data_IF_321215614518
#
_entry.id   IF_321215614518
#
_cell.length_a   1.000
_cell.length_b   1.000
_cell.length_c   1.000
_cell.angle_alpha   90.00
_cell.angle_beta   90.00
_cell.angle_gamma   90.00
#
_symmetry.space_group_name_H-M   'P 1'
#
loop_
_entity.id
_entity.type
_entity.pdbx_description
1 polymer ?
#
# COMPACT_ATOMS: atom_id res chain seq x y z
N UNK A 1 60.57 17.60 -80.64
CA UNK A 1 60.73 17.60 -79.04
C UNK A 1 59.53 18.07 -78.67
N UNK A 2 59.03 17.17 -77.99
CA UNK A 2 57.48 17.52 -77.02
C UNK A 2 57.44 17.44 -75.81
N UNK A 3 56.75 19.02 -75.44
CA UNK A 3 56.59 19.30 -74.27
C UNK A 3 55.63 18.82 -73.39
N UNK A 4 56.21 18.12 -71.71
CA UNK A 4 55.63 17.71 -70.90
C UNK A 4 54.56 18.74 -70.05
N UNK A 5 53.09 18.42 -70.14
CA UNK A 5 52.27 19.42 -69.90
C UNK A 5 51.97 18.48 -68.26
N UNK A 6 52.24 19.37 -67.09
CA UNK A 6 51.66 18.57 -65.79
C UNK A 6 50.16 19.15 -65.51
N UNK A 7 49.41 17.93 -65.38
CA UNK A 7 48.22 18.09 -64.74
C UNK A 7 48.00 18.05 -63.22
N UNK A 8 47.30 19.39 -62.59
CA UNK A 8 47.86 19.19 -61.17
C UNK A 8 46.35 19.07 -60.76
N UNK A 9 45.67 17.86 -60.14
CA UNK A 9 44.21 17.30 -59.95
C UNK A 9 44.25 17.53 -58.51
N UNK A 10 43.49 18.51 -58.03
CA UNK A 10 43.07 19.37 -56.87
C UNK A 10 41.57 18.36 -56.55
N UNK A 11 42.33 16.94 -55.25
CA UNK A 11 41.50 16.47 -54.60
C UNK A 11 40.79 17.20 -53.11
N UNK A 12 39.47 17.76 -53.71
CA UNK A 12 38.82 18.45 -52.64
C UNK A 12 38.06 17.24 -51.40
N UNK A 13 38.96 17.20 -50.32
CA UNK A 13 38.67 16.57 -49.22
C UNK A 13 36.91 17.43 -48.52
N UNK A 14 35.91 16.61 -48.73
CA UNK A 14 34.84 16.88 -48.41
C UNK A 14 34.89 16.53 -46.54
N UNK A 15 35.26 16.92 -45.74
CA UNK A 15 35.20 16.77 -44.25
C UNK A 15 33.62 17.11 -43.57
N UNK A 16 33.38 15.49 -43.22
CA UNK A 16 32.20 15.56 -43.15
C UNK A 16 32.62 15.59 -41.56
N UNK A 17 32.09 16.41 -41.16
CA UNK A 17 32.23 17.10 -39.95
C UNK A 17 30.23 16.43 -39.23
N UNK A 18 30.74 15.15 -38.62
CA UNK A 18 29.34 14.36 -37.77
C UNK A 18 29.45 14.82 -36.17
N UNK A 19 28.25 15.47 -36.70
CA UNK A 19 27.82 16.17 -35.39
C UNK A 19 27.16 14.94 -34.67
N UNK A 20 28.07 14.75 -33.99
CA UNK A 20 28.14 14.13 -32.31
C UNK A 20 27.05 14.83 -31.25
N UNK A 21 25.82 14.42 -31.76
CA UNK A 21 24.96 14.50 -30.62
C UNK A 21 24.90 13.64 -29.45
N UNK A 22 25.25 14.17 -28.14
CA UNK A 22 25.94 13.34 -27.37
C UNK A 22 24.07 12.66 -26.77
N UNK A 23 23.57 11.84 -27.17
CA UNK A 23 22.95 10.76 -26.29
C UNK A 23 23.28 11.22 -24.81
N UNK A 24 21.74 12.35 -24.43
CA UNK A 24 21.58 12.10 -22.92
C UNK A 24 21.82 10.64 -22.32
N UNK A 25 22.36 10.05 -22.08
CA UNK A 25 22.17 8.91 -21.52
C UNK A 25 21.96 9.77 -19.95
N UNK A 26 20.37 9.04 -19.75
CA UNK A 26 19.33 9.49 -18.77
C UNK A 26 20.59 8.17 -17.71
N UNK A 27 21.15 9.48 -16.73
CA UNK A 27 21.92 8.93 -16.05
C UNK A 27 21.21 8.16 -14.59
N UNK A 28 20.73 7.05 -14.33
CA UNK A 28 19.96 6.88 -13.08
C UNK A 28 20.45 6.88 -11.91
N UNK A 29 19.73 7.48 -11.09
CA UNK A 29 20.35 8.14 -9.71
C UNK A 29 20.54 6.80 -8.74
N UNK A 30 20.78 5.51 -9.02
CA UNK A 30 21.53 4.46 -8.55
C UNK A 30 21.63 3.34 -9.72
N UNK A 31 23.44 3.34 -9.63
CA UNK A 31 23.72 2.56 -10.75
C UNK A 31 24.06 1.20 -10.46
N UNK A 32 23.01 0.56 -10.18
CA UNK A 32 22.76 -0.83 -9.50
C UNK A 32 21.33 -1.13 -9.42
N UNK A 33 20.98 -2.42 -9.52
CA UNK A 33 19.56 -2.69 -9.77
C UNK A 33 18.83 -2.50 -8.15
N UNK A 34 17.57 -1.91 -7.87
CA UNK A 34 17.40 -1.45 -6.75
C UNK A 34 15.39 -2.61 -6.71
N UNK A 35 15.81 -3.02 -5.42
CA UNK A 35 14.86 -3.60 -4.69
C UNK A 35 13.87 -3.10 -3.82
N UNK A 36 12.38 -3.19 -4.29
CA UNK A 36 11.24 -3.11 -3.62
C UNK A 36 10.94 -4.57 -2.73
N UNK A 37 11.05 -4.16 -1.20
CA UNK A 37 10.46 -5.45 -0.65
C UNK A 37 8.83 -5.05 -0.36
N UNK A 38 8.02 -6.30 0.33
CA UNK A 38 6.88 -6.20 0.71
C UNK A 38 6.30 -7.11 1.79
N UNK A 39 6.01 -6.63 2.59
CA UNK A 39 5.95 -7.85 3.51
C UNK A 39 4.26 -8.73 3.38
N UNK A 40 3.76 -8.79 2.24
CA UNK A 40 2.51 -9.06 1.59
C UNK A 40 2.72 -10.25 0.78
N UNK A 41 1.87 -11.57 0.40
CA UNK A 41 2.00 -12.30 -0.62
C UNK A 41 1.66 -11.44 -2.05
N UNK A 42 2.07 -11.74 -3.22
CA UNK A 42 2.04 -11.84 -4.26
C UNK A 42 0.47 -11.86 -4.76
N UNK A 43 0.14 -10.56 -5.38
CA UNK A 43 -1.41 -10.75 -5.68
C UNK A 43 -2.49 -9.90 -4.56
N UNK A 44 -1.48 -9.14 -3.40
CA UNK A 44 -2.03 -8.37 -2.43
C UNK A 44 -2.22 -7.00 -2.66
N UNK A 45 -3.13 -6.16 -2.32
CA UNK A 45 -2.84 -4.85 -2.40
C UNK A 45 -1.76 -3.85 -2.22
N UNK A 46 -0.94 -4.34 -1.40
CA UNK A 46 0.67 -3.47 -1.69
C UNK A 46 1.35 -4.07 -2.45
N UNK A 47 1.65 -5.05 -2.98
CA UNK A 47 1.87 -6.35 -3.85
C UNK A 47 2.16 -5.23 -5.34
N UNK A 48 0.44 -5.30 -5.84
CA UNK A 48 -0.05 -4.74 -6.44
C UNK A 48 0.37 -2.91 -6.57
N UNK A 49 0.29 -2.23 -5.88
CA UNK A 49 0.88 -1.23 -6.00
C UNK A 49 2.41 -1.28 -6.16
N UNK A 50 2.99 -1.54 -5.27
CA UNK A 50 4.68 -1.45 -5.07
C UNK A 50 5.11 -2.13 -7.09
N UNK A 51 4.45 -3.15 -7.60
CA UNK A 51 4.19 -3.66 -9.17
C UNK A 51 4.29 -2.49 -9.80
N UNK A 52 2.94 -1.84 -9.55
CA UNK A 52 2.99 -0.54 -10.17
C UNK A 52 4.20 1.01 -10.64
N UNK A 53 4.24 0.62 -8.94
CA UNK A 53 5.29 1.92 -8.95
C UNK A 53 6.50 1.64 -9.67
N UNK A 54 6.80 0.23 -9.16
CA UNK A 54 8.22 -0.19 -10.22
C UNK A 54 7.89 0.11 -11.40
N UNK A 55 7.25 0.03 -12.40
CA UNK A 55 7.05 -0.16 -13.46
C UNK A 55 7.05 1.05 -13.60
N UNK A 56 6.64 2.64 -13.44
CA UNK A 56 6.76 3.71 -13.62
C UNK A 56 7.93 4.52 -12.82
N UNK A 57 8.50 4.16 -12.29
CA UNK A 57 10.11 5.09 -11.22
C UNK A 57 11.13 4.21 -11.83
N UNK A 58 11.13 4.01 -13.39
CA UNK A 58 12.31 2.96 -14.43
C UNK A 58 13.55 4.48 -14.04
N UNK A 59 13.95 5.26 -14.04
CA UNK A 59 14.62 6.32 -13.98
C UNK A 59 15.24 6.07 -13.06
N UNK A 60 14.98 5.69 -12.20
CA UNK A 60 15.48 5.87 -10.43
C UNK A 60 16.83 5.03 -10.64
N UNK A 61 16.69 3.62 -11.42
CA UNK A 61 17.48 2.58 -10.69
C UNK A 61 17.43 1.93 -12.73
N UNK A 62 18.57 1.11 -13.07
CA UNK A 62 18.65 0.24 -14.33
C UNK A 62 17.50 -1.03 -14.15
N UNK A 63 17.54 -1.68 -13.19
CA UNK A 63 16.09 -2.14 -12.70
C UNK A 63 15.36 -2.06 -11.48
N UNK A 64 14.28 -2.40 -11.51
CA UNK A 64 13.40 -2.36 -9.76
C UNK A 64 12.79 -3.88 -9.89
N UNK A 65 13.29 -4.31 -8.93
CA UNK A 65 12.48 -6.01 -8.19
C UNK A 65 11.24 -5.63 -7.35
N UNK A 66 10.72 -6.39 -7.76
CA UNK A 66 9.75 -6.42 -6.38
C UNK A 66 10.28 -7.79 -5.58
N UNK A 67 10.22 -7.66 -4.34
CA UNK A 67 10.32 -9.04 -3.15
C UNK A 67 9.43 -8.97 -2.01
N UNK A 68 8.45 -10.00 -2.52
CA UNK A 68 7.52 -10.35 -1.47
C UNK A 68 8.51 -10.88 -0.48
N UNK A 69 8.16 -10.27 0.82
CA UNK A 69 8.72 -11.49 2.19
C UNK A 69 7.41 -11.52 2.94
N UNK A 70 6.22 -12.40 2.73
CA UNK A 70 5.14 -11.96 3.60
C UNK A 70 5.25 -12.75 4.86
N UNK A 71 4.44 -12.38 6.13
CA UNK A 71 4.54 -12.79 7.48
C UNK A 71 5.02 -11.63 8.51
N UNK A 72 4.56 -12.10 9.63
CA UNK A 72 4.35 -11.28 11.11
C UNK A 72 3.80 -10.16 10.80
N UNK A 73 2.42 -10.09 10.18
CA UNK A 73 1.96 -9.25 9.62
C UNK A 73 2.37 -7.96 8.50
N UNK A 74 3.55 -8.24 8.08
CA UNK A 74 4.54 -7.48 7.20
C UNK A 74 5.61 -7.02 7.56
N UNK A 75 6.06 -7.28 9.18
CA UNK A 75 7.15 -6.58 9.52
C UNK A 75 8.90 -7.12 8.65
N UNK A 76 8.56 -8.18 8.53
CA UNK A 76 10.00 -8.75 7.98
C UNK A 76 10.56 -8.14 7.03
N UNK A 77 10.10 -7.34 6.31
CA UNK A 77 10.77 -6.72 4.87
C UNK A 77 11.61 -5.18 5.83
N UNK A 78 10.68 -4.75 6.98
CA UNK A 78 10.84 -3.62 7.80
C UNK A 78 12.80 -3.81 9.00
N UNK A 79 12.51 -4.95 9.44
CA UNK A 79 13.19 -5.64 10.24
C UNK A 79 14.63 -5.61 9.08
N UNK A 80 14.87 -5.61 7.99
CA UNK A 80 15.19 -5.89 6.91
C UNK A 80 15.87 -5.02 6.09
N UNK A 81 15.28 -3.69 6.20
CA UNK A 81 15.28 -2.26 5.56
C UNK A 81 16.49 -1.76 7.15
N UNK A 82 16.12 -1.80 8.16
CA UNK A 82 16.94 -1.41 8.93
C UNK A 82 18.60 -2.05 8.86
N UNK A 83 18.70 -2.78 8.51
CA UNK A 83 20.19 -3.02 8.24
C UNK A 83 20.38 -3.11 6.99
N UNK A 84 20.28 -2.20 6.15
CA UNK A 84 20.14 -2.10 4.78
C UNK A 84 20.71 -1.67 4.33
N UNK A 85 21.43 -1.73 2.56
CA UNK A 85 22.39 -0.64 1.79
C UNK A 85 21.64 0.76 1.77
N UNK A 86 22.90 1.81 2.58
CA UNK A 86 21.94 3.02 2.64
C UNK A 86 22.38 3.81 1.11
N UNK A 87 22.50 3.30 -0.10
CA UNK A 87 22.80 3.83 -1.56
C UNK A 87 21.50 3.91 -1.68
N UNK A 88 20.39 3.58 -1.54
CA UNK A 88 18.96 3.58 -2.13
C UNK A 88 18.44 2.66 -3.12
N UNK A 89 19.91 1.57 -3.25
CA UNK A 89 19.29 0.62 -3.80
C UNK A 89 18.30 -0.81 -3.17
N UNK A 90 17.63 -0.57 -1.91
CA UNK A 90 16.97 -1.07 -0.96
C UNK A 90 15.79 0.09 -0.24
N UNK A 91 14.75 -0.30 -0.68
CA UNK A 91 13.70 0.10 -0.64
C UNK A 91 12.03 -0.68 0.05
N UNK A 92 11.40 -0.39 0.80
CA UNK A 92 10.30 -0.76 1.73
C UNK A 92 9.09 0.00 0.73
N UNK A 93 8.24 -0.48 0.41
CA UNK A 93 7.06 -0.26 0.17
C UNK A 93 5.88 -0.78 1.64
N UNK A 94 4.87 -0.04 2.34
CA UNK A 94 4.52 -0.80 3.33
C UNK A 94 3.28 -0.16 3.56
N UNK A 95 2.21 -0.60 4.48
CA UNK A 95 1.04 -0.08 4.65
C UNK A 95 1.70 1.05 6.04
N UNK A 96 0.16 1.64 6.34
CA UNK A 96 0.76 2.62 7.49
C UNK A 96 0.72 1.71 8.88
N UNK A 97 -0.01 0.92 9.25
CA UNK A 97 0.12 0.17 10.27
C UNK A 97 1.35 -0.44 10.68
N UNK A 98 2.35 -0.80 10.40
CA UNK A 98 3.72 -1.53 10.10
C UNK A 98 4.11 -0.28 10.80
N UNK A 99 4.16 0.85 10.45
CA UNK A 99 5.36 1.64 10.76
C UNK A 99 4.34 2.79 11.97
N UNK A 100 3.20 3.35 12.45
CA UNK A 100 2.36 4.15 13.15
C UNK A 100 1.72 3.19 14.37
N UNK A 101 0.96 2.12 14.02
CA UNK A 101 0.06 1.57 14.66
C UNK A 101 1.06 -0.25 15.46
N UNK A 102 1.69 -0.14 15.00
CA UNK A 102 2.41 -1.89 15.01
C UNK A 102 3.40 -1.15 16.64
N UNK A 103 4.40 -0.13 16.87
CA UNK A 103 4.67 0.31 18.27
C UNK A 103 4.17 -0.04 19.43
N UNK A 104 2.58 0.20 19.13
CA UNK A 104 1.56 0.40 20.38
C UNK A 104 0.95 -1.03 20.52
N UNK A 105 1.18 -1.65 19.89
CA UNK A 105 0.39 -3.22 19.77
C UNK A 105 1.51 -4.68 20.15
N UNK A 106 2.71 -4.24 19.40
CA UNK A 106 3.78 -5.01 20.12
C UNK A 106 4.80 -4.88 21.08
N UNK A 107 4.90 -5.60 21.84
CA UNK A 107 5.67 -5.73 22.84
C UNK A 107 7.28 -5.64 22.85
N UNK A 108 7.48 -6.25 21.76
CA UNK A 108 9.03 -6.57 21.07
C UNK A 108 8.70 -6.26 19.72
N UNK A 109 8.72 -5.08 18.74
CA UNK A 109 8.88 -4.59 17.29
C UNK A 109 10.41 -4.49 17.15
N UNK A 110 11.10 -5.43 15.83
CA UNK A 110 12.20 -5.22 15.62
C UNK A 110 12.65 -4.06 15.13
N UNK A 111 12.33 -3.07 14.90
CA UNK A 111 12.77 -1.67 14.38
C UNK A 111 11.76 -0.55 15.36
N UNK A 112 13.06 0.01 14.83
CA UNK A 112 11.74 1.71 15.64
C UNK A 112 11.71 2.47 14.21
N UNK A 113 10.25 2.97 13.92
CA UNK A 113 10.19 3.80 12.70
C UNK A 113 10.87 4.90 12.23
N UNK A 114 10.96 5.71 13.77
CA UNK A 114 11.15 6.98 12.89
C UNK A 114 12.85 7.42 13.46
N UNK A 115 13.42 6.32 13.73
CA UNK A 115 14.75 5.98 13.75
C UNK A 115 15.42 5.42 12.31
N UNK A 116 14.71 4.26 12.26
CA UNK A 116 15.93 3.05 11.69
C UNK A 116 15.34 3.58 10.11
N UNK A 117 14.35 4.26 9.86
CA UNK A 117 13.54 4.64 8.56
C UNK A 117 14.09 5.73 7.93
N UNK A 118 14.07 6.21 6.41
CA UNK A 118 14.16 7.67 5.97
C UNK A 118 12.45 7.58 5.24
N UNK A 119 11.51 8.04 5.78
CA UNK A 119 10.78 8.29 4.63
C UNK A 119 10.79 9.23 3.54
N UNK A 120 10.21 8.43 2.07
CA UNK A 120 10.57 8.65 0.93
C UNK A 120 8.80 9.88 0.69
N UNK A 121 7.82 8.42 0.47
CA UNK A 121 6.86 9.40 -0.01
C UNK A 121 5.22 8.57 0.66
N UNK A 122 4.12 8.87 0.67
CA UNK A 122 2.90 8.27 0.23
C UNK A 122 2.50 7.71 -1.29
N UNK A 123 1.88 7.29 -1.15
CA UNK A 123 2.15 6.32 -2.69
C UNK A 123 0.66 6.65 -3.29
N UNK A 124 -0.52 6.28 -2.83
CA UNK A 124 -1.73 6.12 -2.39
C UNK A 124 -2.61 6.00 -0.81
N UNK A 125 -3.89 6.57 -0.65
CA UNK A 125 -4.65 6.30 0.23
C UNK A 125 -5.56 4.88 -0.28
N UNK A 126 -5.72 4.31 0.70
CA UNK A 126 -6.26 3.05 0.69
C UNK A 126 -8.01 2.68 2.06
N UNK A 127 -8.81 2.41 1.08
CA UNK A 127 -10.15 2.38 1.71
C UNK A 127 -10.37 0.83 2.12
N UNK A 128 -11.01 0.73 2.83
CA UNK A 128 -11.73 -0.80 3.13
C UNK A 128 -13.04 -1.26 2.90
N UNK A 129 -13.43 -2.10 2.58
CA UNK A 129 -14.97 -2.86 2.93
C UNK A 129 -15.21 -3.55 4.09
N UNK A 130 -16.49 -3.34 5.02
CA UNK A 130 -16.97 -4.15 5.95
C UNK A 130 -17.82 -5.21 4.71
N UNK A 131 -17.47 -6.01 4.48
CA UNK A 131 -18.33 -7.27 3.75
C UNK A 131 -18.89 -8.09 4.40
N UNK A 132 -19.63 -9.14 4.18
CA UNK A 132 -20.35 -10.47 4.53
C UNK A 132 -20.65 -11.15 3.15
N UNK A 133 -20.29 -12.41 3.72
CA UNK A 133 -20.24 -13.84 2.84
C UNK A 133 -21.33 -14.67 2.85
N UNK A 134 -21.55 -15.48 2.04
CA UNK A 134 -22.73 -16.33 1.84
C UNK A 134 -23.30 -17.02 2.92
N UNK A 135 -22.51 -17.58 3.78
CA UNK A 135 -23.24 -17.60 5.25
C UNK A 135 -24.05 -16.93 6.01
N UNK A 136 -23.86 -15.49 5.72
CA UNK A 136 -25.09 -14.71 6.33
C UNK A 136 -25.98 -14.69 5.33
N UNK A 137 -27.28 -14.73 5.88
CA UNK A 137 -28.48 -14.34 4.95
C UNK A 137 -28.70 -13.71 3.92
N UNK A 138 -29.31 -13.67 2.84
CA UNK A 138 -28.99 -12.63 1.76
C UNK A 138 -30.50 -11.22 2.51
N UNK A 139 -31.38 -11.47 3.24
CA UNK A 139 -32.22 -10.27 4.18
C UNK A 139 -31.03 -9.71 4.80
N UNK A 140 -29.71 -10.11 5.12
CA UNK A 140 -28.88 -9.14 5.76
C UNK A 140 -28.34 -7.87 4.90
N UNK A 141 -28.53 -6.90 5.09
CA UNK A 141 -28.63 -5.80 3.87
C UNK A 141 -27.23 -5.01 4.35
N UNK A 142 -27.72 -4.03 5.64
CA UNK A 142 -27.02 -3.34 6.46
C UNK A 142 -26.10 -3.75 7.13
N UNK A 143 -25.25 -2.90 8.26
CA UNK A 143 -24.30 -3.34 9.07
C UNK A 143 -25.51 -3.48 10.35
N UNK A 144 -26.32 -2.79 10.56
CA UNK A 144 -27.53 -2.59 11.65
C UNK A 144 -27.67 -4.34 11.45
N UNK A 145 -28.20 -4.92 10.41
CA UNK A 145 -29.27 -6.09 10.00
C UNK A 145 -27.69 -7.55 10.13
N UNK A 146 -26.75 -7.22 10.45
CA UNK A 146 -25.72 -7.66 10.20
C UNK A 146 -25.50 -8.16 12.11
N UNK A 147 -25.47 -6.79 12.33
CA UNK A 147 -25.13 -7.05 14.02
C UNK A 147 -26.41 -7.85 14.82
N UNK A 148 -27.49 -7.31 14.09
CA UNK A 148 -28.67 -8.72 14.69
C UNK A 148 -28.80 -9.37 14.41
N UNK A 149 -28.55 -10.04 13.38
CA UNK A 149 -27.73 -11.46 13.02
C UNK A 149 -26.68 -12.28 14.16
N UNK A 150 -25.58 -11.50 14.11
CA UNK A 150 -24.72 -11.97 15.02
C UNK A 150 -25.13 -12.00 16.18
N UNK A 151 -26.16 -11.40 17.65
CA UNK A 151 -26.60 -11.47 18.30
C UNK A 151 -27.27 -12.70 18.17
N UNK A 152 -28.60 -13.17 16.99
CA UNK A 152 -28.77 -14.13 16.64
C UNK A 152 -27.97 -15.71 16.82
N UNK A 153 -27.02 -15.36 16.41
CA UNK A 153 -25.76 -16.33 15.55
C UNK A 153 -24.50 -16.59 16.20
N UNK A 154 -24.52 -16.33 17.62
CA UNK A 154 -23.15 -16.00 18.24
C UNK A 154 -22.01 -17.21 17.70
N UNK A 155 -22.27 -18.17 17.71
CA UNK A 155 -21.07 -19.29 17.38
C UNK A 155 -20.46 -18.75 16.10
N UNK A 156 -21.75 -17.92 15.02
CA UNK A 156 -21.13 -17.81 13.64
C UNK A 156 -20.01 -16.60 13.43
N UNK A 157 -20.72 -15.39 14.15
CA UNK A 157 -20.13 -13.92 14.35
C UNK A 157 -19.11 -13.99 14.08
N UNK A 158 -18.15 -14.09 13.12
CA UNK A 158 -16.69 -13.95 12.99
C UNK A 158 -16.45 -13.02 11.92
N UNK A 159 -15.32 -12.58 12.14
CA UNK A 159 -14.54 -11.74 10.94
C UNK A 159 -13.27 -11.65 11.36
N UNK A 160 -13.28 -11.68 9.56
CA UNK A 160 -11.74 -11.73 8.93
C UNK A 160 -10.78 -10.47 8.66
N UNK A 161 -9.39 -10.00 9.30
CA UNK A 161 -8.53 -9.02 8.89
C UNK A 161 -7.35 -9.59 8.17
N UNK A 162 -6.47 -8.87 7.74
CA UNK A 162 -5.44 -9.34 7.04
C UNK A 162 -4.48 -9.17 7.44
N UNK A 163 -4.39 -9.13 9.32
CA UNK A 163 -3.48 -9.37 10.18
C UNK A 163 -3.98 -9.38 11.61
N UNK A 164 -3.33 -9.57 12.88
CA UNK A 164 -3.65 -9.17 13.90
C UNK A 164 -2.98 -7.85 14.32
N UNK A 165 -3.68 -7.03 15.27
CA UNK A 165 -2.87 -5.71 15.46
C UNK A 165 -3.46 -4.90 14.26
N UNK A 166 -3.52 -5.32 12.92
CA UNK A 166 -4.05 -4.24 11.62
C UNK A 166 -5.42 -3.01 12.22
N UNK A 167 -4.87 -2.15 11.36
CA UNK A 167 -6.10 -1.41 11.02
C UNK A 167 -7.89 -2.05 11.19
N UNK A 168 -7.64 -2.77 10.37
CA UNK A 168 -8.79 -3.42 9.91
C UNK A 168 -9.38 -4.29 11.22
N UNK A 169 -8.31 -4.83 11.97
CA UNK A 169 -8.67 -6.00 13.23
C UNK A 169 -9.26 -4.60 14.40
N UNK A 170 -8.78 -3.38 14.26
CA UNK A 170 -9.33 -2.60 15.26
C UNK A 170 -11.12 -2.01 14.95
N UNK A 171 -10.86 -1.99 13.61
CA UNK A 171 -12.17 -1.89 13.11
C UNK A 171 -13.29 -3.02 13.37
N UNK A 172 -13.10 -4.06 13.04
CA UNK A 172 -13.56 -5.04 13.85
C UNK A 172 -14.28 -4.78 15.14
N UNK A 173 -13.32 -4.87 15.90
CA UNK A 173 -13.12 -4.70 17.64
C UNK A 173 -14.14 -3.69 18.02
N UNK A 174 -14.05 -2.55 17.12
CA UNK A 174 -14.55 -0.94 17.27
C UNK A 174 -16.02 -1.20 16.97
N UNK A 175 -16.23 -2.22 15.85
CA UNK A 175 -17.56 -2.41 15.44
C UNK A 175 -18.70 -3.03 16.85
N UNK A 176 -17.68 -4.60 16.87
CA UNK A 176 -18.65 -5.46 18.17
C UNK A 176 -18.68 -4.93 19.22
N UNK A 177 -17.71 -3.86 19.77
CA UNK A 177 -17.65 -2.90 20.82
C UNK A 177 -19.32 -2.06 21.06
N UNK A 178 -18.54 -1.25 20.03
CA UNK A 178 -20.01 -0.39 19.97
C UNK A 178 -21.33 -0.96 19.87
N UNK A 179 -21.39 -1.87 18.96
CA UNK A 179 -23.10 -2.62 18.56
C UNK A 179 -23.45 -3.24 19.53
N UNK A 180 -22.06 -3.65 21.34
CA UNK A 180 -22.33 -4.51 22.32
C UNK A 180 -22.55 -6.12 21.60
N UNK A 181 -21.91 -6.40 20.68
CA UNK A 181 -22.18 -7.95 20.48
C UNK A 181 -20.57 -8.33 20.78
N UNK A 182 -20.32 -9.76 20.56
CA UNK A 182 -19.44 -10.60 20.15
C UNK A 182 -18.91 -10.96 18.66
N UNK A 183 -17.86 -10.69 18.64
CA UNK A 183 -17.59 -11.59 17.20
C UNK A 183 -16.11 -11.75 17.45
N UNK A 184 -15.65 -13.30 16.91
CA UNK A 184 -14.67 -13.84 16.69
C UNK A 184 -13.87 -13.43 15.77
N UNK A 185 -12.73 -12.71 16.04
CA UNK A 185 -11.57 -12.17 15.29
C UNK A 185 -10.71 -13.62 14.72
N UNK A 186 -10.30 -13.52 13.00
CA UNK A 186 -10.20 -14.00 12.49
C UNK A 186 -8.57 -13.57 11.55
N UNK A 187 -7.54 -13.31 12.06
CA UNK A 187 -6.18 -13.00 11.52
C UNK A 187 -5.62 -13.86 10.25
N UNK A 188 -5.23 -13.42 8.86
CA UNK A 188 -5.17 -13.98 7.77
C UNK A 188 -3.48 -13.41 7.60
N UNK A 189 -2.87 -13.62 6.64
CA UNK A 189 -1.34 -12.70 5.96
C UNK A 189 -2.53 -12.26 4.85
N UNK A 190 -3.23 -11.22 4.81
CA UNK A 190 -3.08 -10.35 3.93
C UNK A 190 -4.86 -10.67 3.57
N UNK A 191 -5.13 -9.79 2.42
CA UNK A 191 -6.72 -10.01 2.04
C UNK A 191 -6.97 -11.29 1.34
N UNK A 192 -6.36 -11.82 0.51
CA UNK A 192 -6.56 -13.33 -0.86
C UNK A 192 -6.91 -14.19 0.10
N UNK A 193 -6.84 -14.61 1.26
CA UNK A 193 -7.43 -16.21 2.00
C UNK A 193 -8.30 -15.50 2.87
N UNK A 194 -8.67 -13.92 3.29
CA UNK A 194 -9.73 -13.95 3.57
C UNK A 194 -11.49 -13.82 2.90
N UNK A 195 -11.07 -13.77 1.42
CA UNK A 195 -12.10 -13.45 0.61
C UNK A 195 -12.09 -14.64 -0.02
N UNK A 196 -11.20 -15.97 -0.02
CA UNK A 196 -11.59 -17.18 -0.14
C UNK A 196 -12.65 -17.95 0.86
N UNK A 197 -12.30 -17.62 2.53
CA UNK A 197 -12.84 -18.27 3.43
C UNK A 197 -14.31 -17.25 3.44
N UNK A 198 -14.30 -15.87 3.14
CA UNK A 198 -15.83 -15.48 3.14
C UNK A 198 -16.41 -16.23 2.07
N UNK A 199 -16.08 -16.84 0.66
CA UNK A 199 -16.80 -16.93 -0.60
C UNK A 199 -16.69 -18.69 0.11
N UNK A 200 -16.35 -19.12 0.75
CA UNK A 200 -16.37 -20.36 1.57
C UNK A 200 -17.40 -20.89 2.56
N UNK A 201 -18.04 -19.71 2.86
CA UNK A 201 -18.97 -19.38 4.12
C UNK A 201 -18.13 -19.89 5.62
N UNK A 202 -16.45 -20.19 5.42
CA UNK A 202 -15.91 -20.30 7.04
C UNK A 202 -16.33 -19.11 7.85
N UNK A 203 -15.78 -17.74 7.28
CA UNK A 203 -15.98 -16.76 8.00
C UNK A 203 -17.22 -15.67 7.27
N UNK A 204 -18.05 -15.43 8.67
CA UNK A 204 -19.05 -14.16 8.55
C UNK A 204 -19.04 -12.59 7.83
N UNK A 205 -18.13 -12.31 8.01
CA UNK A 205 -17.52 -10.82 7.59
C UNK A 205 -16.44 -10.93 7.35
N UNK A 206 -15.70 -9.99 7.19
CA UNK A 206 -14.48 -9.25 6.49
C UNK A 206 -14.19 -8.04 6.64
N UNK A 207 -13.34 -7.58 7.19
CA UNK A 207 -12.86 -5.83 6.98
C UNK A 207 -11.33 -5.84 5.73
N UNK A 208 -11.60 -5.57 4.87
CA UNK A 208 -10.78 -6.05 3.19
C UNK A 208 -10.86 -4.65 2.61
N UNK A 209 -9.65 -4.37 2.26
CA UNK A 209 -9.09 -3.56 0.94
C UNK A 209 -10.00 -3.74 -0.15
N UNK A 210 -10.47 -2.66 -0.70
CA UNK A 210 -11.67 -2.59 -2.10
C UNK A 210 -11.32 -3.31 -3.09
N UNK A 211 -9.87 -3.53 -3.38
CA UNK A 211 -9.37 -4.15 -4.57
C UNK A 211 -9.15 -5.29 -4.40
N UNK A 212 -9.36 -6.13 -3.23
CA UNK A 212 -9.20 -7.09 -3.08
C UNK A 212 -10.48 -8.17 -3.28
N UNK A 213 -11.65 -7.37 -2.71
CA UNK A 213 -13.12 -7.89 -2.99
C UNK A 213 -13.92 -7.54 -4.01
N UNK A 214 -13.58 -6.60 -4.97
CA UNK A 214 -14.14 -5.90 -5.43
C UNK A 214 -14.67 -6.72 -6.35
N UNK A 215 -14.51 -7.55 -7.39
CA UNK A 215 -14.77 -8.42 -8.53
C UNK A 215 -15.77 -9.09 -7.75
N UNK A 216 -15.74 -9.53 -6.66
CA UNK A 216 -17.03 -10.63 -5.59
C UNK A 216 -17.67 -10.04 -5.10
N UNK A 217 -17.55 -8.35 -5.17
CA UNK A 217 -18.76 -7.29 -5.18
C UNK A 217 -19.89 -7.28 -5.69
N UNK A 218 -18.80 -6.89 -7.09
CA UNK A 218 -19.71 -7.16 -8.34
C UNK A 218 -20.34 -7.96 -8.96
N UNK A 219 -19.86 -9.32 -8.74
CA UNK A 219 -20.45 -10.39 -9.32
C UNK A 219 -21.33 -10.94 -7.78
N UNK A 220 -21.69 -10.02 -7.00
CA UNK A 220 -22.78 -10.39 -6.04
C UNK A 220 -22.49 -11.73 -5.15
N UNK A 221 -21.19 -12.25 -5.18
CA UNK A 221 -20.56 -13.56 -4.18
C UNK A 221 -20.83 -12.91 -2.86
N UNK A 222 -20.36 -11.49 -2.48
CA UNK A 222 -20.05 -11.57 -1.06
C UNK A 222 -20.99 -9.69 -1.57
N UNK A 223 -21.66 -9.21 0.02
CA UNK A 223 -22.26 -8.21 0.00
C UNK A 223 -21.49 -7.50 1.08
N UNK A 224 -20.88 -5.93 0.17
CA UNK A 224 -20.47 -4.89 0.94
C UNK A 224 -21.28 -3.91 1.80
N UNK A 225 -21.53 -3.88 3.01
CA UNK A 225 -22.38 -3.38 4.28
C UNK A 225 -21.84 -1.75 4.42
N UNK A 226 -20.74 -1.45 4.22
CA UNK A 226 -19.96 -0.27 4.11
C UNK A 226 -18.97 -0.28 3.79
N UNK A 227 -18.77 1.13 3.20
CA UNK A 227 -16.98 1.75 3.02
C UNK A 227 -16.46 2.34 4.44
N UNK A 228 -15.18 2.32 4.52
CA UNK A 228 -14.63 2.85 5.64
C UNK A 228 -13.80 4.41 5.58
N UNK A 229 -14.14 4.57 4.14
CA UNK A 229 -13.58 5.95 3.09
C UNK A 229 -15.08 7.03 4.53
N UNK A 230 -14.09 8.40 4.71
CA UNK A 230 -15.40 9.51 4.66
C UNK A 230 -16.44 9.71 3.43
N UNK A 231 -15.90 9.12 2.54
CA UNK A 231 -16.71 9.14 1.29
C UNK A 231 -16.81 7.84 0.44
N UNK A 232 -18.19 7.78 -0.28
CA UNK A 232 -18.48 6.79 -0.73
C UNK A 232 -17.46 6.68 -1.87
N UNK A 233 -17.47 5.33 -1.85
CA UNK A 233 -16.01 4.70 -3.25
C UNK A 233 -16.55 5.25 -4.73
N UNK A 234 -16.82 5.80 -5.74
CA UNK A 234 -16.94 6.08 -6.50
C UNK A 234 -17.33 4.67 -7.55
N UNK A 235 -16.49 3.51 -7.63
CA UNK A 235 -16.39 2.45 -8.14
C UNK A 235 -17.92 1.54 -7.34
N UNK A 236 -18.25 1.93 -6.37
CA UNK A 236 -19.43 1.39 -5.62
C UNK A 236 -20.66 2.49 -5.01
N UNK A 237 -20.88 3.21 -5.80
CA UNK A 237 -21.83 4.46 -5.38
C UNK A 237 -22.92 3.94 -4.01
N UNK A 238 -23.45 2.78 -4.53
CA UNK A 238 -24.85 2.42 -3.75
C UNK A 238 -23.93 1.67 -1.81
N UNK A 239 -23.05 1.55 -1.72
CA UNK A 239 -22.55 0.83 -0.76
C UNK A 239 -22.74 2.53 -0.27
N UNK A 240 -22.69 2.41 1.54
CA UNK A 240 -23.06 3.38 2.30
C UNK A 240 -21.37 3.33 3.07
N UNK A 241 -21.49 5.17 3.51
CA UNK A 241 -20.03 5.06 4.39
C UNK A 241 -20.22 4.74 5.81
N UNK A 242 -19.41 4.16 6.82
CA UNK A 242 -19.36 3.94 7.92
C UNK A 242 -20.19 4.60 8.67
N UNK A 243 -19.98 5.80 8.49
CA UNK A 243 -20.88 7.08 8.98
C UNK A 243 -22.75 6.90 8.42
N UNK A 244 -23.00 6.97 7.30
CA UNK A 244 -24.33 6.74 6.65
C UNK A 244 -24.50 5.54 7.37
N UNK A 245 -23.81 4.47 7.67
CA UNK A 245 -24.67 3.40 8.01
C UNK A 245 -24.96 3.45 9.62
N UNK A 246 -24.39 4.22 10.44
CA UNK A 246 -24.52 4.83 11.85
C UNK A 246 -23.75 4.03 12.93
N UNK A 247 -22.48 3.79 12.15
CA UNK A 247 -20.83 3.18 12.76
C UNK A 247 -19.71 3.75 12.66
N UNK A 248 -19.73 4.97 12.93
CA UNK A 248 -18.38 5.29 12.75
C UNK A 248 -16.97 5.01 13.53
N UNK A 249 -17.34 4.35 14.11
CA UNK A 249 -16.32 3.47 14.60
C UNK A 249 -15.49 2.56 13.42
N UNK A 250 -15.90 2.08 12.27
CA UNK A 250 -15.38 1.42 11.05
C UNK A 250 -14.78 2.75 10.52
N UNK A 251 -15.21 4.14 9.95
CA UNK A 251 -14.19 4.45 9.79
C UNK A 251 -12.31 5.48 10.25
N UNK A 252 -12.14 4.89 9.16
CA UNK A 252 -10.66 5.20 8.51
C UNK A 252 -10.16 4.98 7.12
N UNK A 253 -9.05 5.54 6.63
CA UNK A 253 -8.13 5.36 5.23
C UNK A 253 -7.30 5.01 5.92
N UNK A 254 -6.29 4.12 5.24
CA UNK A 254 -5.03 3.61 5.18
C UNK A 254 -3.99 4.18 4.38
N UNK A 255 -2.72 5.12 4.29
CA UNK A 255 -1.60 5.41 3.46
C UNK A 255 -0.49 4.00 3.37
N UNK A 256 -0.08 3.72 1.87
CA UNK A 256 0.81 3.04 1.74
C UNK A 256 2.05 4.00 1.06
N UNK A 257 3.21 3.31 1.92
CA UNK A 257 4.23 4.23 1.83
C UNK A 257 5.49 4.12 1.85
N UNK A 258 6.43 4.77 0.77
CA UNK A 258 8.12 4.09 0.42
C UNK A 258 8.72 4.67 1.41
N UNK A 259 9.66 3.69 2.26
CA UNK A 259 11.01 3.91 2.61
C UNK A 259 11.71 3.67 1.93
N UNK A 260 13.47 3.65 2.68
CA UNK A 260 14.56 3.56 2.64
C UNK A 260 15.35 3.47 3.88
N UNK A 261 16.65 2.82 3.85
CA UNK A 261 17.02 2.78 5.01
C UNK A 261 17.37 3.87 5.93
N UNK A 262 17.71 4.54 7.36
CA UNK A 262 18.33 5.53 7.52
C UNK A 262 19.60 5.54 7.27
N UNK A 263 19.67 7.43 7.25
CA UNK A 263 21.09 7.49 6.72
C UNK A 263 21.67 7.23 5.44
N UNK A 264 20.38 7.15 4.35
CA UNK A 264 20.57 7.30 3.13
C UNK A 264 20.87 8.47 2.43
N UNK A 265 21.50 9.14 1.85
CA UNK A 265 22.02 10.54 1.09
C UNK A 265 20.59 11.12 0.64
N UNK A 266 20.53 12.35 1.36
CA UNK A 266 19.18 13.37 1.45
C UNK A 266 19.15 13.71 -0.38
N UNK A 267 20.33 13.60 -1.65
CA UNK A 267 19.83 13.77 -2.30
C UNK A 267 19.49 12.13 -3.50
N UNK A 268 19.18 11.27 -2.82
CA UNK A 268 18.85 9.86 -3.12
C UNK A 268 17.23 9.81 -2.92
N UNK A 269 17.32 10.19 -1.35
CA UNK A 269 15.86 10.29 -0.79
C UNK A 269 14.91 11.37 -1.65
N UNK A 270 15.98 12.67 -2.24
CA UNK A 270 14.76 13.56 -2.42
C UNK A 270 14.83 13.40 -4.19
N UNK A 271 15.79 12.71 -4.72
CA UNK A 271 15.70 11.64 -5.96
C UNK A 271 14.16 11.23 -6.04
N UNK A 272 14.66 9.94 -5.43
CA UNK A 272 13.05 9.19 -5.32
C UNK A 272 11.56 9.43 -4.86
N UNK A 273 12.13 10.45 -4.29
CA UNK A 273 10.73 11.05 -3.91
C UNK A 273 10.14 12.26 -5.13
N UNK A 274 11.04 12.83 -5.73
CA UNK A 274 10.36 13.10 -7.51
C UNK A 274 10.21 12.35 -8.29
N UNK A 275 10.69 11.09 -8.39
CA UNK A 275 10.40 9.61 -8.98
C UNK A 275 9.25 9.50 -8.86
N UNK A 276 8.53 8.84 -7.25
CA UNK A 276 7.53 8.68 -6.77
C UNK A 276 6.47 9.67 -7.61
N UNK A 277 6.52 10.87 -7.21
CA UNK A 277 5.87 12.14 -7.23
C UNK A 277 5.54 12.34 -9.33
N UNK A 278 6.70 12.21 -10.17
CA UNK A 278 6.22 11.73 -11.49
C UNK A 278 5.11 11.03 -11.95
N UNK A 279 5.48 9.58 -11.29
CA UNK A 279 4.74 8.84 -11.53
C UNK A 279 3.41 8.58 -11.15
N UNK A 280 2.97 9.46 -10.17
CA UNK A 280 1.85 9.69 -9.33
C UNK A 280 1.07 10.71 -10.07
N UNK A 281 2.00 11.23 -10.72
CA UNK A 281 1.37 12.63 -11.73
C UNK A 281 0.75 12.05 -13.45
N UNK A 282 1.05 10.49 -13.51
CA UNK A 282 0.98 10.16 -14.86
C UNK A 282 -0.87 9.72 -14.97
N UNK A 283 -1.36 10.31 -15.65
CA UNK A 283 -2.78 9.98 -15.80
C UNK A 283 -2.87 8.33 -15.93
N UNK A 284 -1.97 7.72 -16.76
CA UNK A 284 -2.10 6.62 -16.45
C UNK A 284 -1.77 5.60 -15.25
N UNK A 285 -0.85 5.72 -14.93
CA UNK A 285 -0.58 5.60 -13.26
C UNK A 285 -1.68 6.02 -11.98
N UNK A 286 -2.71 6.96 -12.29
CA UNK A 286 -3.53 7.44 -11.74
C UNK A 286 -4.79 6.42 -11.98
N UNK A 287 -5.34 6.47 -13.23
CA UNK A 287 -6.24 5.12 -13.78
C UNK A 287 -5.82 4.04 -13.36
N UNK A 288 -4.78 3.45 -13.43
CA UNK A 288 -4.67 1.78 -12.37
C UNK A 288 -4.42 1.94 -11.29
N UNK A 289 -4.48 2.64 -10.66
CA UNK A 289 -4.79 2.91 -8.83
C UNK A 289 -6.41 2.99 -8.57
N UNK A 290 -6.75 4.15 -9.92
CA UNK A 290 -8.31 4.12 -9.08
C UNK A 290 -9.23 2.67 -9.78
N UNK A 291 -9.08 1.98 -10.53
CA UNK A 291 -9.81 0.92 -11.05
C UNK A 291 -9.53 -0.10 -9.83
N UNK A 292 -8.64 -0.31 -8.51
CA UNK A 292 -8.48 -0.55 -7.80
C UNK A 292 -8.77 0.16 -6.42
N UNK A 293 -9.52 1.23 -6.49
CA UNK A 293 -10.12 2.13 -5.07
C UNK A 293 -9.01 2.90 -4.64
N UNK A 294 -8.03 2.93 -4.82
CA UNK A 294 -6.75 3.38 -4.35
C UNK A 294 -6.59 4.92 -5.00
N UNK A 295 -6.53 5.99 -4.24
CA UNK A 295 -6.41 7.59 -4.18
C UNK A 295 -5.09 7.65 -4.34
N UNK A 296 -4.27 8.04 -5.58
CA UNK A 296 -3.06 7.99 -5.74
C UNK A 296 -3.11 9.74 -4.79
N UNK A 297 -1.54 9.39 -4.03
CA UNK A 297 -1.33 10.46 -2.97
C UNK A 297 0.21 10.64 -2.42
N UNK A 298 0.92 11.68 -3.17
CA UNK A 298 2.30 11.68 -2.73
C UNK A 298 2.33 13.20 -2.19
N UNK A 299 3.56 12.94 -1.29
CA UNK A 299 3.76 13.70 -0.15
C UNK A 299 5.59 14.30 -0.29
N UNK A 300 5.93 15.17 0.02
CA UNK A 300 7.19 15.62 0.52
C UNK A 300 7.71 14.34 1.84
N UNK A 301 9.27 13.97 1.72
CA UNK A 301 9.71 13.39 2.82
C UNK A 301 9.27 14.49 4.43
N UNK A 302 9.55 15.49 4.72
CA UNK A 302 8.91 16.33 5.75
C UNK A 302 7.41 16.08 5.75
N UNK A 303 6.49 16.49 4.40
CA UNK A 303 5.63 15.99 4.97
C UNK A 303 5.28 14.17 5.35
N UNK A 304 5.63 14.02 5.22
CA UNK A 304 5.35 12.20 5.41
C UNK A 304 5.89 11.63 6.88
N UNK A 305 6.88 12.41 6.74
CA UNK A 305 7.72 12.36 9.02
C UNK A 305 6.41 13.09 9.54
N UNK A 306 5.88 14.17 9.41
CA UNK A 306 4.95 14.74 10.14
C UNK A 306 3.56 13.64 10.14
N UNK A 307 3.65 13.36 9.01
CA UNK A 307 1.84 12.37 8.96
C UNK A 307 2.75 11.02 9.75
N UNK A 308 3.60 10.69 9.80
CA UNK A 308 4.11 9.41 10.44
C UNK A 308 3.72 9.70 12.68
N UNK A 309 4.17 10.89 12.62
CA UNK A 309 4.42 11.65 13.78
C UNK A 309 2.77 11.19 14.53
N UNK A 310 2.11 12.39 13.20
CA UNK A 310 0.34 12.05 13.87
C UNK A 310 0.19 11.06 14.12
N UNK A 311 0.09 10.03 13.24
CA UNK A 311 -0.65 8.76 13.49
C UNK A 311 -0.23 7.72 14.24
N UNK A 312 1.26 7.80 14.96
CA UNK A 312 1.64 7.18 16.35
C UNK A 312 1.42 8.02 17.66
N UNK A 313 1.23 9.37 17.38
CA UNK A 313 0.24 10.04 18.74
C UNK A 313 -1.40 9.57 18.38
N UNK A 314 -2.01 9.53 17.54
CA UNK A 314 -3.12 9.10 17.37
C UNK A 314 -3.77 7.74 17.82
N UNK A 315 -2.14 6.75 17.32
CA UNK A 315 -3.08 5.33 17.44
C UNK A 315 -2.49 5.20 19.30
N UNK A 316 -1.36 5.27 19.84
CA UNK A 316 -1.17 4.98 20.92
C UNK A 316 -2.38 5.96 22.03
N UNK A 317 -3.17 7.06 21.83
CA UNK A 317 -4.08 7.14 22.11
C UNK A 317 -5.34 6.22 21.95
N UNK A 318 -5.49 5.55 20.81
CA UNK A 318 -6.48 4.76 20.42
C UNK A 318 -5.97 3.23 20.73
N UNK A 319 -4.93 2.68 21.31
CA UNK A 319 -4.51 1.45 21.62
C UNK A 319 -4.73 1.54 22.91
N UNK A 320 -4.51 2.91 23.61
CA UNK A 320 -4.73 3.18 25.18
C UNK A 320 -6.74 3.01 25.62
N UNK A 321 -7.15 3.18 24.33
CA UNK A 321 -8.34 3.33 24.87
C UNK A 321 -9.45 2.21 24.69
N UNK A 322 -8.50 1.33 24.05
CA UNK A 322 -9.07 -0.28 23.42
C UNK A 322 -8.71 -1.50 24.44
N UNK A 323 -7.83 -0.59 25.28
CA UNK A 323 -7.34 -2.05 26.06
C UNK A 323 -6.42 -3.20 26.25
N UNK A 324 -5.86 -2.35 24.71
CA UNK A 324 -5.20 -3.44 24.28
C UNK A 324 -3.73 -4.36 24.53
N UNK A 325 -3.81 -5.33 25.06
CA UNK A 325 -2.80 -5.69 25.71
C UNK A 325 -1.59 -5.85 24.37
N UNK A 326 -0.33 -5.43 24.67
CA UNK A 326 0.37 -5.69 23.26
C UNK A 326 0.78 -7.00 23.39
N UNK A 327 1.06 -7.63 21.93
CA UNK A 327 1.34 -8.66 21.48
C UNK A 327 2.87 -8.94 21.67
N UNK A 328 3.57 -10.71 21.85
CA UNK A 328 4.75 -10.82 21.98
C UNK A 328 5.39 -10.77 20.35
#
# INVERSE_FOLDING_TARGET
>A
MPSRRWFITLSSATAFSGLFVPSSGRADLVNRNARIMVGFPAGSSPDFVTRLLAEYVKDYAPSIIVDNRPGAGGRLPLDALKGGERDGSLMVLTPGDQVALFPHVYAKLGYDALRDFAPVSTVCMVQFLFVVGPVVPPEVKTVTDFITWCRANPKLASYGSPGEGTRPHFMGVSLARSAGVEMTHVPYKGGPPIVQDLLAGQIAAGVVVVSNVLPHVQAGRVRALATTAPQRASILPDVPTAREAGYPALEGVEWFGLFVPAGTPPEIVAGLNSAVRKALDMDAFKTRLAEQSFEPKGCTPAEFAQLIKSDLEMWAATVKAFGFRPMD
#
